data_IF_274073445529
#
_entry.id   IF_274073445529
#
_cell.length_a   1.000
_cell.length_b   1.000
_cell.length_c   1.000
_cell.angle_alpha   90.00
_cell.angle_beta   90.00
_cell.angle_gamma   90.00
#
_symmetry.space_group_name_H-M   'P 1'
#
loop_
_entity.id
_entity.type
_entity.pdbx_description
1 polymer ?
#
# COMPACT_ATOMS: atom_id res chain seq x y z
N UNK A 1 -12.46 16.00 13.41
CA UNK A 1 -13.07 14.85 12.65
C UNK A 1 -12.24 13.94 11.87
N UNK A 2 -11.48 14.53 10.84
CA UNK A 2 -9.81 14.29 10.35
C UNK A 2 -9.18 13.86 11.15
N UNK A 3 -8.35 15.18 11.57
CA UNK A 3 -7.36 15.08 12.68
C UNK A 3 -6.02 15.05 12.36
N UNK A 4 -6.02 15.87 10.63
CA UNK A 4 -5.15 16.09 9.84
C UNK A 4 -4.53 17.53 10.35
N UNK A 5 -2.96 18.18 10.02
CA UNK A 5 -2.52 19.31 9.97
C UNK A 5 -2.70 19.57 8.89
N UNK A 6 -3.40 20.88 8.71
CA UNK A 6 -3.01 21.70 7.35
C UNK A 6 -2.02 22.58 7.54
N UNK A 7 -1.06 23.04 6.81
CA UNK A 7 0.17 23.82 6.75
C UNK A 7 -0.34 24.64 5.52
N UNK A 8 -0.43 25.86 5.70
CA UNK A 8 -0.51 27.07 5.23
C UNK A 8 1.08 27.72 4.97
N UNK A 9 1.48 27.98 3.96
CA UNK A 9 3.05 28.25 3.59
C UNK A 9 2.73 30.01 3.05
N UNK A 10 3.76 30.42 2.73
CA UNK A 10 4.14 31.80 1.51
C UNK A 10 3.66 31.64 0.27
N UNK A 11 3.22 29.98 -0.25
CA UNK A 11 3.02 29.82 -1.65
C UNK A 11 1.77 29.93 -1.78
N UNK A 12 1.23 31.28 -2.65
CA UNK A 12 -0.24 31.35 -2.88
C UNK A 12 -0.81 30.28 -3.34
N UNK A 13 -2.08 30.58 -2.97
CA UNK A 13 -3.20 29.29 -3.50
C UNK A 13 -2.90 27.62 -3.13
N UNK A 14 -2.55 27.69 -2.29
CA UNK A 14 -1.69 26.23 -1.90
C UNK A 14 -2.23 26.32 -0.53
N UNK A 15 -2.36 24.52 -0.38
CA UNK A 15 -2.61 24.46 0.77
C UNK A 15 -2.34 23.04 0.74
N UNK A 16 -0.80 22.71 2.33
CA UNK A 16 -0.60 21.12 2.48
C UNK A 16 -1.34 20.75 3.44
N UNK A 17 -1.61 19.26 3.26
CA UNK A 17 -2.28 18.43 4.06
C UNK A 17 -1.56 17.52 4.71
N UNK A 18 -0.78 17.65 6.02
CA UNK A 18 -0.09 16.79 6.75
C UNK A 18 -0.75 15.55 8.01
N UNK A 19 -0.31 14.48 8.14
CA UNK A 19 -0.74 13.59 8.52
C UNK A 19 0.40 12.17 8.76
N UNK A 20 0.10 11.43 9.15
CA UNK A 20 0.58 9.69 9.29
C UNK A 20 -0.26 8.60 8.59
N UNK A 21 -1.36 8.99 9.00
CA UNK A 21 -2.50 8.53 8.42
C UNK A 21 -2.58 8.82 6.72
N UNK A 22 -2.58 7.66 5.98
CA UNK A 22 -3.41 7.75 4.20
C UNK A 22 -4.23 8.05 4.15
N UNK A 23 -5.15 7.78 5.02
CA UNK A 23 -6.87 7.60 4.99
C UNK A 23 -7.22 8.94 5.23
N UNK A 24 -6.93 9.40 6.29
CA UNK A 24 -7.07 10.73 6.60
C UNK A 24 -6.68 11.66 5.44
N UNK A 25 -5.15 11.77 5.07
CA UNK A 25 -5.26 12.31 4.26
C UNK A 25 -5.97 12.36 3.15
N UNK A 26 -6.21 11.82 2.29
CA UNK A 26 -6.55 11.19 1.35
C UNK A 26 -8.54 12.24 1.72
N UNK A 27 -9.03 11.44 3.01
CA UNK A 27 -10.27 12.28 3.18
C UNK A 27 -10.28 13.85 3.30
N UNK A 28 -9.50 14.17 4.03
CA UNK A 28 -9.12 15.81 4.10
C UNK A 28 -9.13 16.22 3.09
N UNK A 29 -8.21 15.68 2.07
CA UNK A 29 -7.47 16.69 0.44
C UNK A 29 -8.75 16.57 -0.56
N UNK A 30 -9.71 15.52 -0.52
CA UNK A 30 -11.19 15.10 -1.01
C UNK A 30 -12.40 16.05 -0.76
N UNK A 31 -12.11 15.89 0.93
CA UNK A 31 -12.63 17.57 1.24
C UNK A 31 -12.85 18.72 0.73
N UNK A 32 -11.78 19.09 1.27
CA UNK A 32 -11.03 20.39 0.92
C UNK A 32 -11.57 21.25 -0.75
N UNK A 33 -10.89 19.81 -1.45
CA UNK A 33 -11.51 20.14 -2.87
C UNK A 33 -13.00 20.32 -3.39
N UNK A 34 -13.92 19.56 -2.61
CA UNK A 34 -15.24 19.32 -2.99
C UNK A 34 -15.83 20.57 -1.86
N UNK A 35 -15.41 21.05 -1.02
CA UNK A 35 -15.74 22.72 0.20
C UNK A 35 -15.16 23.37 -1.18
N UNK A 36 -14.33 23.66 -1.38
CA UNK A 36 -14.25 24.86 -2.20
C UNK A 36 -14.66 24.71 -3.36
N UNK A 37 -14.92 23.71 -4.51
CA UNK A 37 -15.41 23.89 -5.51
C UNK A 37 -17.03 24.36 -5.30
N UNK A 38 -17.32 23.79 -4.41
CA UNK A 38 -18.79 24.02 -3.87
C UNK A 38 -18.96 25.70 -3.25
N UNK A 39 -18.11 26.13 -2.82
CA UNK A 39 -17.87 27.56 -1.52
C UNK A 39 -18.93 27.42 -0.75
N UNK A 40 -19.81 26.62 -0.24
CA UNK A 40 -20.26 26.54 1.00
C UNK A 40 -19.75 25.93 1.93
N UNK A 41 -18.75 26.70 2.73
CA UNK A 41 -17.72 26.08 4.05
C UNK A 41 -18.63 26.63 5.06
N UNK A 42 -19.57 25.57 5.73
CA UNK A 42 -20.07 25.64 6.88
C UNK A 42 -20.30 24.49 7.72
N UNK A 43 -20.36 24.89 9.22
CA UNK A 43 -20.63 23.23 9.87
C UNK A 43 -21.51 22.31 9.20
N UNK A 44 -22.60 22.27 8.74
CA UNK A 44 -23.48 21.56 8.08
C UNK A 44 -22.94 20.89 6.80
N UNK A 45 -22.50 21.36 5.96
CA UNK A 45 -21.70 20.76 4.71
C UNK A 45 -20.58 20.38 5.22
N UNK A 46 -19.76 20.78 5.43
CA UNK A 46 -18.46 20.24 5.97
C UNK A 46 -18.84 18.64 7.06
N UNK A 47 -19.65 18.23 7.47
CA UNK A 47 -19.95 17.36 7.81
C UNK A 47 -20.57 16.14 6.86
N UNK A 48 -21.68 16.75 6.29
CA UNK A 48 -22.04 15.99 5.55
C UNK A 48 -20.71 15.03 3.95
N UNK A 49 -20.14 16.36 3.89
CA UNK A 49 -19.05 16.21 2.74
C UNK A 49 -17.83 15.10 3.30
N UNK A 50 -17.76 15.26 4.33
CA UNK A 50 -17.14 14.41 5.24
C UNK A 50 -17.55 12.98 5.21
N UNK A 51 -19.06 13.00 5.55
CA UNK A 51 -19.55 11.18 5.23
C UNK A 51 -20.09 10.65 3.98
N UNK A 52 -19.99 12.12 2.88
CA UNK A 52 -20.11 11.02 1.75
C UNK A 52 -18.50 10.56 1.29
N UNK A 53 -17.42 11.71 1.73
CA UNK A 53 -16.40 11.28 1.43
C UNK A 53 -15.60 9.84 2.07
N UNK A 54 -15.97 9.67 3.05
CA UNK A 54 -15.50 8.65 3.97
C UNK A 54 -16.12 6.97 3.31
N UNK A 55 -17.36 7.41 2.76
CA UNK A 55 -18.70 6.37 1.89
C UNK A 55 -17.68 5.85 0.67
N UNK A 56 -17.45 7.06 -0.07
CA UNK A 56 -16.79 6.85 -1.32
C UNK A 56 -15.65 6.42 -1.29
N UNK A 57 -14.92 6.64 -0.39
CA UNK A 57 -13.29 5.96 -0.01
C UNK A 57 -13.50 4.71 0.23
N UNK A 58 -14.42 3.71 0.90
CA UNK A 58 -14.71 2.85 1.21
C UNK A 58 -14.65 1.59 0.22
N UNK A 59 -15.30 2.46 -0.66
CA UNK A 59 -16.04 1.48 -1.96
C UNK A 59 -15.06 1.64 -3.10
N UNK A 60 -14.00 3.14 -2.68
CA UNK A 60 -12.44 2.98 -3.48
C UNK A 60 -11.69 2.15 -3.40
N UNK A 61 -11.42 1.83 -1.82
CA UNK A 61 -10.66 0.50 -1.63
C UNK A 61 -11.14 -0.74 -1.59
N UNK A 62 -12.09 -0.67 -1.89
CA UNK A 62 -13.06 -2.52 -2.38
C UNK A 62 -12.32 -2.32 -3.43
N UNK A 63 -13.08 -1.47 -4.21
CA UNK A 63 -13.04 -1.43 -5.67
C UNK A 63 -11.45 -1.90 -6.52
N UNK A 64 -10.66 -1.04 -5.51
CA UNK A 64 -8.69 -0.89 -6.04
C UNK A 64 -8.91 -2.69 -5.47
N UNK A 65 -9.04 -3.12 -4.37
CA UNK A 65 -8.85 -4.44 -4.25
C UNK A 65 -9.06 -5.58 -5.37
N UNK A 66 -10.22 -5.38 -5.43
CA UNK A 66 -11.11 -6.81 -6.57
C UNK A 66 -9.65 -6.21 -8.03
N UNK A 67 -9.93 -5.03 -8.34
CA UNK A 67 -8.80 -4.93 -9.46
C UNK A 67 -7.84 -5.61 -9.19
N UNK A 68 -6.67 -5.28 -8.00
CA UNK A 68 -5.84 -6.08 -8.06
C UNK A 68 -6.06 -7.29 -8.25
N UNK A 69 -7.01 -7.76 -7.61
CA UNK A 69 -6.85 -9.76 -7.54
C UNK A 69 -7.64 -9.73 -9.11
N UNK A 70 -8.45 -9.06 -9.77
CA UNK A 70 -8.53 -9.19 -11.28
C UNK A 70 -7.40 -9.17 -11.87
N UNK A 71 -6.61 -8.62 -12.11
CA UNK A 71 -5.32 -8.37 -12.66
C UNK A 71 -4.50 -9.31 -12.55
N UNK A 72 -4.16 -10.12 -11.08
CA UNK A 72 -3.76 -11.10 -10.90
C UNK A 72 -4.01 -12.63 -11.32
N UNK A 73 -5.48 -12.34 -11.79
CA UNK A 73 -6.40 -13.65 -11.51
C UNK A 73 -6.38 -14.50 -10.90
N UNK A 74 -6.23 -13.97 -9.13
CA UNK A 74 -6.71 -14.31 -7.79
C UNK A 74 -8.02 -14.60 -7.83
N UNK A 75 -8.29 -15.63 -6.87
CA UNK A 75 -10.21 -15.73 -6.70
C UNK A 75 -10.27 -14.79 -5.47
N UNK A 76 -11.37 -14.34 -5.42
CA UNK A 76 -12.20 -13.32 -4.86
C UNK A 76 -11.48 -13.86 -3.43
N UNK A 77 -11.07 -12.83 -2.21
CA UNK A 77 -10.76 -13.30 -1.15
C UNK A 77 -12.13 -12.65 0.09
N UNK A 78 -11.71 -13.18 1.56
CA UNK A 78 -12.60 -12.22 2.43
C UNK A 78 -12.37 -10.94 2.38
N UNK A 79 -13.77 -10.05 2.09
CA UNK A 79 -13.84 -8.18 2.22
C UNK A 79 -12.47 -7.44 2.71
N UNK A 80 -12.25 -8.17 4.15
CA UNK A 80 -11.42 -7.15 4.66
C UNK A 80 -9.93 -7.01 4.12
N UNK A 81 -9.32 -8.71 3.48
CA UNK A 81 -8.21 -8.62 2.53
C UNK A 81 -8.52 -7.85 1.81
N UNK A 82 -9.14 -7.81 0.55
CA UNK A 82 -9.62 -7.01 -0.28
C UNK A 82 -9.80 -5.48 0.16
N UNK A 83 -10.26 -5.43 1.04
CA UNK A 83 -10.27 -3.53 1.18
C UNK A 83 -8.81 -3.25 1.84
N UNK A 84 -7.80 -4.37 2.43
CA UNK A 84 -6.36 -4.11 2.75
C UNK A 84 -5.56 -4.07 1.75
N UNK A 85 -6.10 -4.45 0.83
CA UNK A 85 -4.85 -4.74 -0.53
C UNK A 85 -4.99 -3.40 -1.25
N UNK A 86 -6.72 -2.94 -1.56
CA UNK A 86 -6.97 -1.53 -1.67
C UNK A 86 -6.57 -0.03 -0.99
N UNK A 87 -5.76 -0.66 0.55
CA UNK A 87 -5.32 0.78 1.18
C UNK A 87 -3.93 0.81 0.41
N UNK A 88 -2.92 -0.11 -0.21
CA UNK A 88 -1.74 0.29 -0.90
C UNK A 88 -1.81 0.96 -2.00
N UNK A 89 -3.20 1.49 -2.52
CA UNK A 89 -3.53 2.49 -3.40
C UNK A 89 -3.15 4.06 -2.87
N UNK A 90 -3.61 3.92 -1.34
CA UNK A 90 -2.94 5.53 -0.76
C UNK A 90 -1.48 5.46 -0.25
N UNK A 91 -0.70 4.62 -0.36
CA UNK A 91 0.75 4.39 0.46
C UNK A 91 1.69 4.15 -0.70
N UNK A 92 2.62 5.25 -0.35
CA UNK A 92 4.34 4.83 -1.60
C UNK A 92 5.16 4.47 -0.21
N UNK A 93 6.20 3.90 -0.90
CA UNK A 93 7.60 3.73 -0.22
C UNK A 93 8.47 4.54 -1.47
N UNK A 94 9.36 5.41 -1.01
CA UNK A 94 10.15 5.90 -2.01
C UNK A 94 9.98 6.36 -3.43
N UNK A 95 8.87 7.12 -3.21
CA UNK A 95 7.96 7.43 -4.42
C UNK A 95 7.24 6.52 -5.07
N UNK A 96 7.79 5.09 -5.23
CA UNK A 96 6.65 3.99 -5.45
C UNK A 96 5.38 3.58 -4.96
N UNK A 97 4.37 3.93 -5.37
CA UNK A 97 2.92 3.27 -5.12
C UNK A 97 2.88 1.94 -5.07
N UNK A 98 2.37 1.69 -3.23
CA UNK A 98 2.34 0.40 -2.57
C UNK A 98 1.85 -0.66 -3.66
N UNK A 99 0.89 -0.24 -4.11
CA UNK A 99 -0.39 -0.69 -4.96
C UNK A 99 0.37 -2.00 -6.20
N UNK A 100 0.97 -0.61 -6.94
CA UNK A 100 1.47 -1.24 -8.51
C UNK A 100 2.68 -2.13 -8.24
N UNK A 101 3.57 -1.68 -6.77
CA UNK A 101 5.00 -2.25 -6.69
C UNK A 101 3.98 -3.68 -6.33
N UNK A 102 3.28 -4.01 -5.06
CA UNK A 102 2.79 -5.22 -4.80
C UNK A 102 2.11 -6.30 -5.92
N UNK A 103 1.74 -5.37 -6.47
CA UNK A 103 1.14 -6.29 -8.19
C UNK A 103 2.48 -6.60 -9.03
N UNK A 104 3.24 -5.96 -9.13
CA UNK A 104 4.66 -6.04 -9.81
C UNK A 104 5.41 -7.10 -9.34
N UNK A 105 5.31 -6.84 -7.95
CA UNK A 105 6.56 -8.63 -6.92
C UNK A 105 5.31 -9.39 -7.35
N UNK A 106 4.15 -9.80 -6.95
CA UNK A 106 3.35 -10.91 -7.36
C UNK A 106 3.49 -11.35 -8.78
N UNK A 107 3.81 -11.08 -9.66
CA UNK A 107 3.80 -11.32 -11.42
C UNK A 107 5.31 -11.69 -11.57
N UNK A 108 6.03 -10.89 -11.00
CA UNK A 108 7.49 -11.87 -10.81
C UNK A 108 7.83 -12.95 -10.10
N UNK A 109 7.23 -12.77 -8.71
CA UNK A 109 7.18 -14.35 -8.58
C UNK A 109 6.21 -15.26 -8.88
N UNK A 110 4.79 -14.70 -9.36
CA UNK A 110 4.73 -16.19 -10.28
C UNK A 110 5.67 -16.59 -11.44
N UNK A 111 6.51 -15.42 -12.24
CA UNK A 111 7.11 -16.03 -13.30
C UNK A 111 8.73 -16.74 -12.72
N UNK A 112 9.25 -16.30 -11.65
CA UNK A 112 10.08 -17.10 -11.47
C UNK A 112 9.77 -18.87 -11.14
N UNK A 113 8.82 -18.33 -9.63
CA UNK A 113 8.18 -19.75 -9.60
C UNK A 113 7.67 -20.72 -10.28
N UNK A 114 6.87 -20.42 -11.60
CA UNK A 114 6.30 -21.25 -12.62
C UNK A 114 8.15 -21.93 -13.53
N UNK A 115 9.26 -20.82 -13.78
CA UNK A 115 10.56 -21.60 -14.23
C UNK A 115 11.29 -22.51 -13.13
N UNK A 116 11.46 -22.13 -12.14
CA UNK A 116 11.73 -22.97 -10.89
C UNK A 116 11.19 -24.80 -10.53
N UNK A 117 9.72 -24.49 -11.12
CA UNK A 117 8.90 -25.59 -10.94
C UNK A 117 8.22 -25.59 -9.46
N UNK A 118 8.13 -24.47 -8.95
CA UNK A 118 7.06 -24.59 -7.76
C UNK A 118 6.05 -24.07 -8.04
N UNK A 119 5.02 -24.34 -6.89
CA UNK A 119 3.92 -23.15 -6.97
C UNK A 119 3.32 -21.60 -7.66
N UNK A 120 3.10 -21.45 -8.27
CA UNK A 120 3.20 -19.99 -9.43
C UNK A 120 2.09 -19.19 -8.84
N UNK A 121 0.89 -19.80 -8.18
CA UNK A 121 -0.46 -19.48 -7.80
C UNK A 121 0.29 -19.17 -6.22
N UNK A 122 0.74 -19.63 -5.36
CA UNK A 122 1.30 -19.55 -4.28
C UNK A 122 2.36 -18.16 -4.01
N UNK A 123 3.17 -18.39 -5.05
CA UNK A 123 4.42 -17.23 -4.86
C UNK A 123 3.92 -15.92 -5.35
N UNK A 124 2.92 -15.88 -6.53
CA UNK A 124 1.81 -15.05 -6.47
C UNK A 124 1.15 -14.26 -5.43
N UNK A 125 0.36 -14.77 -4.39
CA UNK A 125 -0.66 -14.79 -3.58
C UNK A 125 0.43 -14.11 -2.31
N UNK A 126 2.05 -14.60 -2.25
CA UNK A 126 2.56 -14.26 -1.15
C UNK A 126 3.32 -12.91 -1.68
N UNK A 127 4.09 -13.00 -3.47
CA UNK A 127 4.44 -11.59 -3.47
C UNK A 127 3.11 -10.23 -3.22
N UNK A 128 2.18 -10.29 -3.55
CA UNK A 128 0.92 -9.34 -3.28
C UNK A 128 1.28 -8.91 -1.84
N UNK A 129 1.19 -10.01 -0.57
CA UNK A 129 1.09 -9.85 0.66
C UNK A 129 1.80 -9.29 1.45
N UNK A 130 3.51 -9.38 0.97
CA UNK A 130 4.69 -9.40 1.21
C UNK A 130 4.71 -8.05 2.29
N UNK A 131 4.12 -7.01 1.55
CA UNK A 131 4.58 -5.69 2.74
C UNK A 131 2.94 -5.20 3.26
N UNK A 132 1.68 -5.97 3.11
CA UNK A 132 0.87 -6.15 4.09
C UNK A 132 1.02 -5.01 5.27
N UNK A 133 2.31 -5.62 6.17
CA UNK A 133 1.87 -4.53 7.16
C UNK A 133 2.28 -3.10 7.19
N UNK A 134 2.87 -2.46 5.94
CA UNK A 134 3.02 -1.56 5.75
C UNK A 134 1.32 -0.62 6.32
N UNK A 135 0.47 -0.86 6.30
CA UNK A 135 -1.11 -0.56 5.94
C UNK A 135 -1.33 -0.09 7.96
N UNK A 136 -0.61 -0.83 8.60
CA UNK A 136 -1.01 -1.17 10.05
C UNK A 136 0.31 -0.68 10.83
N UNK A 137 1.47 -1.07 10.62
CA UNK A 137 2.80 -0.40 11.46
C UNK A 137 2.22 0.64 11.41
N UNK A 138 2.63 1.26 12.89
CA UNK A 138 3.17 2.04 13.33
C UNK A 138 4.45 2.73 13.34
N UNK A 139 4.91 4.08 13.26
CA UNK A 139 6.35 4.33 13.14
C UNK A 139 7.16 3.45 14.61
N UNK A 140 8.28 2.63 14.28
CA UNK A 140 9.36 2.27 14.96
C UNK A 140 8.61 0.62 14.92
N UNK A 141 7.62 0.05 14.66
CA UNK A 141 7.70 -1.47 14.50
C UNK A 141 7.68 -1.74 12.89
N UNK A 142 8.65 -2.90 12.86
CA UNK A 142 8.97 -4.02 11.65
C UNK A 142 7.75 -4.09 11.21
N UNK A 143 7.09 -3.83 9.59
CA UNK A 143 6.11 -4.05 8.90
C UNK A 143 6.07 -5.44 8.62
N UNK A 144 7.20 -6.05 8.42
CA UNK A 144 7.35 -7.68 8.34
C UNK A 144 7.08 -8.22 9.32
N UNK A 145 7.17 -8.05 9.94
CA UNK A 145 6.63 -8.86 11.50
C UNK A 145 5.31 -8.80 11.60
N UNK A 146 4.61 -7.65 11.57
CA UNK A 146 3.24 -7.11 11.72
C UNK A 146 2.30 -7.16 10.95
N UNK A 147 2.82 -7.58 9.65
CA UNK A 147 2.32 -8.14 8.18
C UNK A 147 1.94 -9.62 7.98
N UNK A 148 2.91 -10.09 9.10
CA UNK A 148 2.93 -11.57 8.94
C UNK A 148 1.96 -12.35 10.18
N UNK A 149 1.73 -11.50 11.52
CA UNK A 149 1.10 -11.58 12.52
C UNK A 149 -0.65 -11.27 11.82
N UNK A 150 -1.01 -10.33 11.24
CA UNK A 150 -2.24 -10.26 10.61
C UNK A 150 -2.52 -11.19 9.15
N UNK A 151 -1.61 -11.93 8.19
CA UNK A 151 -1.90 -12.98 7.73
C UNK A 151 -2.11 -14.29 8.29
N UNK A 152 -1.25 -14.73 9.48
CA UNK A 152 -1.67 -15.25 10.42
C UNK A 152 -3.17 -15.47 11.40
N UNK A 153 -3.15 -14.12 11.83
CA UNK A 153 -4.60 -13.90 12.31
C UNK A 153 -6.06 -14.41 10.93
N UNK A 154 -5.90 -14.13 9.89
CA UNK A 154 -6.42 -14.37 8.44
C UNK A 154 -6.34 -16.00 8.08
N UNK A 155 -5.93 -16.67 8.64
CA UNK A 155 -5.20 -17.48 8.83
C UNK A 155 -4.89 -18.35 7.14
N UNK A 156 -3.94 -17.30 6.65
CA UNK A 156 -3.02 -17.51 5.21
C UNK A 156 -1.87 -18.71 5.59
N UNK A 157 -1.71 -18.98 4.23
CA UNK A 157 -0.77 -20.15 4.35
C UNK A 157 0.64 -20.00 4.72
N UNK A 158 1.47 -21.07 5.43
CA UNK A 158 2.51 -20.46 5.94
C UNK A 158 3.72 -20.07 5.42
N UNK A 159 3.73 -20.38 3.95
CA UNK A 159 4.34 -19.64 3.31
C UNK A 159 4.71 -18.14 2.67
N UNK A 160 3.82 -18.01 2.94
CA UNK A 160 2.54 -16.50 2.63
C UNK A 160 3.15 -15.92 3.69
N UNK A 161 2.78 -16.31 5.07
CA UNK A 161 3.34 -15.87 6.50
C UNK A 161 4.81 -14.95 6.47
N UNK A 162 5.56 -16.60 6.41
CA UNK A 162 6.82 -16.42 6.14
C UNK A 162 7.60 -15.37 5.17
N UNK A 163 7.16 -15.52 3.94
CA UNK A 163 7.40 -14.42 2.99
C UNK A 163 7.25 -13.26 3.05
N UNK A 164 6.40 -12.73 4.15
CA UNK A 164 6.09 -11.47 4.90
C UNK A 164 6.63 -11.11 6.15
N UNK A 165 7.13 -12.06 7.01
CA UNK A 165 8.02 -11.34 7.70
C UNK A 165 9.90 -11.52 7.61
N UNK A 166 9.66 -12.43 6.69
CA UNK A 166 11.33 -12.75 6.35
C UNK A 166 12.12 -12.37 4.91
N UNK A 167 11.23 -11.21 4.48
CA UNK A 167 11.79 -10.34 3.24
C UNK A 167 12.61 -9.42 3.11
N UNK A 168 12.54 -9.16 4.81
CA UNK A 168 14.19 -8.20 5.00
C UNK A 168 14.66 -9.42 5.90
N UNK A 169 14.86 -10.24 5.66
CA UNK A 169 15.68 -10.84 6.18
C UNK A 169 15.78 -11.05 7.75
N UNK A 170 14.73 -10.03 8.63
CA UNK A 170 14.52 -10.19 10.06
C UNK A 170 14.40 -11.28 10.50
N UNK A 171 13.86 -12.59 10.14
CA UNK A 171 13.71 -13.87 10.65
C UNK A 171 14.07 -14.92 9.21
N UNK A 172 15.17 -15.95 10.06
CA UNK A 172 14.83 -17.47 8.58
C UNK A 172 13.91 -17.60 7.65
N UNK A 173 14.64 -17.34 6.26
CA UNK A 173 14.23 -17.70 5.52
C UNK A 173 13.96 -19.44 5.31
N UNK A 174 12.23 -19.69 5.71
CA UNK A 174 12.02 -21.25 5.30
C UNK A 174 11.12 -21.84 4.81
N UNK A 175 10.81 -20.87 3.44
CA UNK A 175 10.67 -21.30 2.05
C UNK A 175 10.65 -21.05 0.96
N UNK A 176 10.87 -21.88 -0.02
CA UNK A 176 11.53 -21.22 -1.26
C UNK A 176 10.72 -20.03 -1.64
N UNK A 177 9.69 -20.06 -1.54
CA UNK A 177 8.48 -18.99 -2.17
C UNK A 177 8.90 -18.10 -1.42
N UNK A 178 9.77 -17.59 -0.22
CA UNK A 178 10.05 -16.38 0.40
C UNK A 178 11.23 -16.05 0.02
N UNK A 179 12.09 -16.94 -0.34
CA UNK A 179 13.88 -16.28 -1.37
C UNK A 179 12.96 -15.53 -2.71
N UNK A 180 11.52 -16.24 -3.20
CA UNK A 180 11.51 -15.57 -4.44
C UNK A 180 10.51 -14.17 -4.67
N UNK A 181 10.02 -13.83 -3.28
CA UNK A 181 9.84 -12.90 -3.38
C UNK A 181 10.46 -11.90 -2.54
N UNK A 182 11.56 -12.19 -1.93
CA UNK A 182 12.43 -11.18 -1.47
C UNK A 182 13.32 -10.83 -3.21
N UNK A 183 13.63 -11.64 -3.95
CA UNK A 183 14.20 -11.59 -5.20
C UNK A 183 13.10 -10.22 -5.79
N UNK A 184 11.85 -10.71 -6.04
CA UNK A 184 10.87 -9.89 -6.81
C UNK A 184 10.46 -8.86 -6.16
N UNK A 185 10.83 -8.71 -4.98
CA UNK A 185 10.67 -7.53 -4.02
C UNK A 185 11.92 -6.58 -4.80
N UNK A 186 13.35 -6.65 -4.16
CA UNK A 186 14.43 -6.24 -4.90
C UNK A 186 14.12 -5.73 -6.62
N UNK A 187 13.93 -6.43 -7.33
CA UNK A 187 13.54 -6.41 -8.94
C UNK A 187 12.60 -5.88 -8.78
N UNK A 188 12.03 -5.02 -8.29
CA UNK A 188 10.50 -4.10 -8.34
C UNK A 188 11.15 -3.04 -8.22
N UNK A 189 11.78 -2.77 -6.83
CA UNK A 189 11.94 -1.99 -6.37
C UNK A 189 13.63 -0.99 -7.08
N UNK A 190 14.34 -1.91 -8.11
CA UNK A 190 15.97 -1.61 -8.81
C UNK A 190 15.40 -0.90 -9.99
N UNK A 191 14.20 -1.43 -10.44
CA UNK A 191 13.95 -0.68 -12.03
C UNK A 191 14.16 0.48 -12.49
N UNK A 192 14.35 0.95 -13.64
CA UNK A 192 14.78 2.42 -13.52
C UNK A 192 13.69 3.15 -13.49
N UNK A 193 13.78 4.43 -12.89
CA UNK A 193 12.38 5.13 -12.41
C UNK A 193 11.29 4.82 -11.37
N UNK A 194 11.52 3.55 -10.85
CA UNK A 194 10.88 3.19 -9.52
C UNK A 194 10.73 3.77 -8.34
N UNK A 195 11.77 4.25 -8.04
CA UNK A 195 11.68 4.92 -6.32
C UNK A 195 12.79 6.37 -7.05
N UNK A 196 12.74 7.50 -6.59
CA UNK A 196 13.14 8.63 -6.25
C UNK A 196 14.75 8.39 -5.93
N UNK A 197 15.51 8.57 -6.61
CA UNK A 197 17.27 8.31 -6.10
C UNK A 197 17.30 9.63 -5.65
N UNK A 198 16.64 10.01 -4.38
CA UNK A 198 17.30 11.08 -3.61
C UNK A 198 18.76 11.56 -3.81
N UNK A 199 19.34 10.62 -3.70
CA UNK A 199 20.70 10.83 -3.49
C UNK A 199 21.27 11.73 -5.27
N UNK A 200 20.80 11.56 -5.77
CA UNK A 200 21.52 12.54 -7.44
C UNK A 200 21.03 13.87 -7.08
N UNK A 201 19.43 14.04 -6.56
CA UNK A 201 18.92 15.00 -6.08
C UNK A 201 19.55 16.23 -5.68
N UNK A 202 20.41 15.57 -4.07
CA UNK A 202 21.11 16.40 -3.27
C UNK A 202 22.27 16.94 -3.87
N UNK A 203 23.03 16.07 -5.13
CA UNK A 203 24.34 16.54 -5.63
C UNK A 203 24.10 17.88 -6.47
N UNK A 204 23.41 18.18 -6.73
CA UNK A 204 22.93 19.25 -7.89
C UNK A 204 22.51 20.41 -7.34
N UNK A 205 22.71 20.58 -6.10
CA UNK A 205 22.37 21.44 -5.24
C UNK A 205 23.31 22.39 -4.46
N UNK A 206 24.95 21.54 -4.49
CA UNK A 206 25.85 22.17 -3.56
C UNK A 206 26.80 22.82 -4.60
#
# INVERSE_FOLDING_TARGET
MTGVELIVDDTPLTVRVSSFDSEKRYIASIMLQKLIKDGRINPFYIEKTYNEVVADLQNLLTEKGKEALAMLNIPMMKPELVRMIGQFSLRSSYGQNLWRHSIEVAKISEAIAAELGLDPILAKKAGLFHDIGKIIATTGQSHAIIGAEVLKKMGMDPAIINAAEAHHYDVPITHPIAWIVTAADAISASRPGARFNTKDLFIEKM
#
